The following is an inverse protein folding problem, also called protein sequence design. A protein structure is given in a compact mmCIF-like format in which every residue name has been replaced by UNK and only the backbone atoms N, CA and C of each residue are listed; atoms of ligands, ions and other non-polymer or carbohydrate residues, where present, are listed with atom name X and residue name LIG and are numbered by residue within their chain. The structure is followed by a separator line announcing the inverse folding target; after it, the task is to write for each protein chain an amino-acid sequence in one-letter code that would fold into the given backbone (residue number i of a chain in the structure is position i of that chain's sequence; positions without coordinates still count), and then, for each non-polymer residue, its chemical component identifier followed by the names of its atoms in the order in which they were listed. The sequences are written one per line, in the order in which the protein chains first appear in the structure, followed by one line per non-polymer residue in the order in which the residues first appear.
data_IF_972862849801
#
_entry.id   IF_972862849801
#
_cell.length_a   1.000
_cell.length_b   1.000
_cell.length_c   1.000
_cell.angle_alpha   90.00
_cell.angle_beta   90.00
_cell.angle_gamma   90.00
#
_symmetry.space_group_name_H-M   'P 1'
#
loop_
_entity.id
_entity.type
_entity.pdbx_description
1 polymer ?
#
# COMPACT_ATOMS: atom_id res chain seq x y z
N UNK A 1 -44.14 52.09 -45.16
CA UNK A 1 -44.16 51.25 -44.44
C UNK A 1 -42.72 50.58 -44.61
N UNK A 2 -42.06 51.23 -43.20
CA UNK A 2 -40.67 50.24 -43.49
C UNK A 2 -40.15 49.46 -42.70
N UNK A 3 -40.61 48.03 -43.60
CA UNK A 3 -40.48 46.64 -42.42
C UNK A 3 -38.93 46.09 -42.21
N UNK A 4 -39.05 46.55 -40.64
CA UNK A 4 -37.31 46.02 -39.82
C UNK A 4 -37.48 44.70 -40.29
N UNK A 5 -35.61 44.57 -40.61
CA UNK A 5 -34.99 43.17 -40.70
C UNK A 5 -34.57 42.90 -39.37
N UNK A 6 -35.08 41.85 -38.62
CA UNK A 6 -34.73 41.14 -37.38
C UNK A 6 -33.36 40.76 -37.97
N UNK A 7 -32.58 40.66 -37.61
CA UNK A 7 -31.21 39.66 -37.50
C UNK A 7 -31.17 38.71 -36.44
N UNK A 8 -31.27 37.83 -36.32
CA UNK A 8 -31.16 36.79 -35.60
C UNK A 8 -29.56 36.60 -35.34
N UNK A 9 -28.91 36.45 -33.98
CA UNK A 9 -27.34 36.72 -33.63
C UNK A 9 -27.96 35.21 -32.65
N UNK A 10 -27.41 34.08 -33.77
CA UNK A 10 -27.34 32.76 -32.52
C UNK A 10 -26.13 32.63 -31.94
N UNK A 11 -26.08 32.99 -30.32
CA UNK A 11 -24.40 33.33 -29.19
C UNK A 11 -24.90 31.36 -29.57
N UNK A 12 -24.11 30.60 -29.99
CA UNK A 12 -23.67 29.05 -29.23
C UNK A 12 -22.53 29.58 -28.43
N UNK A 13 -23.19 29.17 -27.16
CA UNK A 13 -22.03 28.87 -26.10
C UNK A 13 -21.51 27.23 -25.69
N UNK A 14 -20.05 28.38 -26.69
CA UNK A 14 -19.10 26.52 -26.65
C UNK A 14 -18.57 26.48 -25.15
N UNK A 15 -19.13 25.44 -24.21
CA UNK A 15 -18.72 25.22 -23.29
C UNK A 15 -17.15 24.67 -23.32
N UNK A 16 -16.58 25.30 -23.57
CA UNK A 16 -15.07 25.17 -23.15
C UNK A 16 -14.84 23.87 -21.23
N UNK A 17 -15.17 22.66 -21.65
CA UNK A 17 -14.91 21.58 -20.47
C UNK A 17 -13.50 22.18 -19.93
N UNK A 18 -12.85 22.71 -19.30
CA UNK A 18 -11.86 23.06 -18.63
C UNK A 18 -11.82 21.46 -17.61
N UNK A 19 -11.12 20.46 -18.26
CA UNK A 19 -10.40 19.48 -17.49
C UNK A 19 -9.44 19.82 -16.44
N UNK A 20 -10.45 20.26 -15.73
CA UNK A 20 -9.74 20.58 -14.34
C UNK A 20 -9.29 18.85 -13.64
N UNK A 21 -7.88 18.79 -13.45
CA UNK A 21 -7.96 17.36 -12.86
C UNK A 21 -8.22 17.77 -11.57
N UNK A 22 -9.42 16.91 -11.42
CA UNK A 22 -10.02 16.21 -9.95
C UNK A 22 -8.85 15.66 -9.32
N UNK A 23 -8.05 16.07 -8.37
CA UNK A 23 -6.86 15.62 -7.34
C UNK A 23 -7.94 14.61 -6.46
N UNK A 24 -7.52 13.24 -6.79
CA UNK A 24 -7.91 12.15 -6.02
C UNK A 24 -7.89 12.65 -4.37
N UNK A 25 -8.55 12.93 -3.37
CA UNK A 25 -8.11 13.01 -2.09
C UNK A 25 -7.78 11.70 -1.66
N UNK A 26 -6.88 11.70 -0.61
CA UNK A 26 -6.54 10.83 0.12
C UNK A 26 -7.08 9.62 1.01
N UNK A 27 -6.65 8.44 1.10
CA UNK A 27 -6.93 7.50 1.71
C UNK A 27 -7.11 7.81 3.18
N UNK A 28 -8.05 7.41 4.05
CA UNK A 28 -7.80 7.49 5.62
C UNK A 28 -6.79 6.41 6.24
N UNK A 29 -5.19 7.58 6.57
CA UNK A 29 -3.90 6.13 6.58
C UNK A 29 -3.96 6.43 8.21
N UNK A 30 -4.89 6.97 8.66
CA UNK A 30 -4.88 6.64 10.64
C UNK A 30 -4.88 5.35 10.90
N UNK A 31 -3.94 6.09 12.11
CA UNK A 31 -3.87 4.72 12.94
C UNK A 31 -5.08 4.02 13.40
N UNK A 32 -6.07 4.75 13.82
CA UNK A 32 -7.28 4.49 13.87
C UNK A 32 -7.88 4.18 13.28
N UNK A 33 -8.22 4.22 11.85
CA UNK A 33 -8.58 3.29 10.59
C UNK A 33 -7.90 2.40 10.53
N UNK A 34 -6.59 2.11 10.23
CA UNK A 34 -5.26 0.72 10.67
C UNK A 34 -6.23 -0.14 11.46
N UNK A 35 -6.66 0.35 12.58
CA UNK A 35 -6.75 -0.70 13.75
C UNK A 35 -8.42 -1.39 13.89
N UNK A 36 -9.16 -0.10 13.35
CA UNK A 36 -10.82 -0.15 13.43
C UNK A 36 -10.75 -1.23 11.87
N UNK A 37 -10.09 -0.69 11.13
CA UNK A 37 -10.17 -1.89 9.80
C UNK A 37 -9.56 -2.80 9.91
N UNK A 38 -8.59 -3.18 10.67
CA UNK A 38 -7.83 -4.47 11.16
C UNK A 38 -6.62 -4.67 9.81
N UNK A 39 -6.32 -3.17 9.31
CA UNK A 39 -5.71 -3.27 8.09
C UNK A 39 -4.19 -4.30 8.17
N UNK A 40 -3.64 -4.13 9.82
CA UNK A 40 -2.78 -5.06 10.05
C UNK A 40 -2.72 -6.85 10.00
N UNK A 41 -3.75 -7.36 9.45
CA UNK A 41 -4.40 -8.43 8.84
C UNK A 41 -3.50 -8.70 7.36
N UNK A 42 -3.86 -7.51 6.47
CA UNK A 42 -3.69 -7.53 5.34
C UNK A 42 -2.84 -6.10 4.98
N UNK A 43 -1.10 -6.10 5.19
CA UNK A 43 -0.80 -5.34 4.53
C UNK A 43 -1.02 -4.56 3.21
N UNK A 44 -0.64 -5.56 2.49
CA UNK A 44 -0.41 -5.11 0.96
C UNK A 44 -0.52 -6.13 0.38
N UNK A 45 -0.94 -6.23 -1.05
CA UNK A 45 -1.35 -7.35 -1.61
C UNK A 45 -0.14 -8.41 -2.26
N UNK A 46 -0.52 -9.77 -2.35
CA UNK A 46 0.91 -10.06 -2.99
C UNK A 46 0.91 -9.79 -4.20
N UNK A 47 0.63 -9.40 -5.40
CA UNK A 47 0.54 -8.95 -6.71
C UNK A 47 1.58 -8.10 -6.74
N UNK A 48 1.21 -6.74 -5.68
CA UNK A 48 1.97 -5.77 -5.76
C UNK A 48 3.30 -5.75 -4.68
N UNK A 49 2.80 -6.69 -3.78
CA UNK A 49 4.66 -6.93 -3.19
C UNK A 49 5.34 -7.72 -4.10
N UNK A 50 5.19 -8.45 -5.38
CA UNK A 50 6.21 -8.92 -6.18
C UNK A 50 6.21 -8.54 -7.13
N UNK A 51 5.93 -7.43 -7.80
CA UNK A 51 5.89 -6.60 -8.99
C UNK A 51 6.68 -6.11 -9.21
N UNK A 52 8.13 -7.08 -9.55
CA UNK A 52 9.44 -6.47 -9.86
C UNK A 52 9.57 -5.41 -10.84
N UNK A 53 8.58 -5.19 -11.62
CA UNK A 53 8.42 -4.27 -13.15
C UNK A 53 7.57 -3.17 -12.42
N UNK A 54 6.86 -3.24 -11.26
CA UNK A 54 6.05 -1.77 -10.54
C UNK A 54 7.21 -0.50 -10.80
N UNK A 55 8.36 -0.18 -10.91
CA UNK A 55 9.06 0.79 -11.54
C UNK A 55 10.08 0.07 -12.24
N UNK A 56 11.00 1.42 -13.41
CA UNK A 56 12.16 1.50 -14.09
C UNK A 56 12.63 2.01 -13.19
N UNK A 57 14.62 1.67 -13.70
CA UNK A 57 15.24 2.33 -13.09
C UNK A 57 15.15 3.97 -13.44
N UNK A 58 14.39 4.42 -13.89
CA UNK A 58 14.24 5.89 -13.96
C UNK A 58 13.19 6.31 -13.73
N UNK A 59 12.30 5.60 -12.97
CA UNK A 59 10.93 5.76 -12.25
C UNK A 59 11.69 6.18 -10.86
N UNK A 60 12.35 4.85 -10.43
CA UNK A 60 13.35 5.10 -9.04
C UNK A 60 13.96 6.02 -8.85
N UNK A 61 14.82 6.68 -9.89
CA UNK A 61 15.67 7.39 -9.65
C UNK A 61 14.82 8.88 -9.65
N UNK A 62 13.63 9.07 -10.40
CA UNK A 62 12.88 10.26 -9.93
C UNK A 62 11.64 10.05 -9.20
N UNK A 63 11.54 9.33 -8.30
CA UNK A 63 10.82 9.00 -7.28
C UNK A 63 11.46 9.71 -5.89
N UNK A 64 13.01 9.01 -6.03
CA UNK A 64 14.31 9.52 -4.96
C UNK A 64 14.62 11.40 -5.03
N UNK A 65 14.29 11.60 -6.39
CA UNK A 65 14.62 13.12 -6.24
C UNK A 65 13.42 14.03 -6.24
N UNK A 66 11.73 13.52 -6.73
CA UNK A 66 10.86 14.14 -6.14
C UNK A 66 10.63 13.78 -4.65
N UNK A 67 11.49 13.24 -3.69
CA UNK A 67 11.49 12.91 -2.38
C UNK A 67 12.70 14.01 -1.52
N UNK A 68 13.22 13.97 -2.52
CA UNK A 68 14.67 14.99 -1.92
C UNK A 68 15.76 14.33 -1.55
N UNK A 69 15.68 12.54 -1.37
CA UNK A 69 16.61 12.03 -1.47
C UNK A 69 18.20 12.38 -1.14
N UNK A 70 19.04 12.13 -0.58
CA UNK A 70 20.12 12.02 -0.79
C UNK A 70 20.84 10.93 -1.44
N UNK A 71 20.15 9.95 -1.75
CA UNK A 71 20.13 8.37 -2.52
C UNK A 71 20.11 9.04 -4.10
N UNK A 72 19.21 9.56 -4.56
CA UNK A 72 19.30 11.01 -5.43
C UNK A 72 20.70 10.23 -6.59
N UNK A 73 21.31 11.47 -5.69
CA UNK A 73 22.85 12.06 -5.43
C UNK A 73 23.77 11.70 -5.18
N UNK A 74 23.74 10.19 -3.98
CA UNK A 74 25.08 9.25 -3.70
C UNK A 74 25.79 9.30 -4.80
N UNK A 75 27.17 9.35 -4.74
CA UNK A 75 27.71 8.85 -4.80
C UNK A 75 28.15 7.29 -4.80
N UNK A 76 28.80 6.37 -5.53
CA UNK A 76 29.03 5.14 -5.02
C UNK A 76 29.44 4.18 -4.44
N UNK A 77 31.21 5.41 -4.40
CA UNK A 77 31.73 5.07 -3.11
C UNK A 77 30.71 5.16 -1.79
N UNK A 78 29.66 5.62 -1.64
CA UNK A 78 28.99 6.12 -0.22
C UNK A 78 27.66 4.60 -0.40
N UNK A 79 27.68 3.85 -1.49
CA UNK A 79 26.63 3.00 -1.52
C UNK A 79 26.93 1.76 -0.90
N UNK A 80 28.25 1.41 -0.55
CA UNK A 80 28.43 -0.03 0.05
C UNK A 80 29.66 -0.49 -0.99
N UNK A 81 30.41 -1.30 -0.63
CA UNK A 81 31.54 -2.28 -1.50
C UNK A 81 31.18 -2.72 -2.78
N UNK A 82 29.76 -3.39 -2.88
CA UNK A 82 28.74 -3.72 -3.63
C UNK A 82 28.20 -3.08 -4.70
N UNK A 83 28.37 -1.65 -4.68
CA UNK A 83 27.76 -0.70 -5.55
C UNK A 83 28.25 -1.11 -6.91
N UNK A 84 29.60 -0.86 -7.18
CA UNK A 84 30.15 -1.34 -8.14
C UNK A 84 30.19 -0.63 -8.85
N UNK A 85 29.86 0.62 -8.99
CA UNK A 85 29.63 2.13 -9.84
C UNK A 85 28.36 2.14 -10.48
N UNK A 86 27.22 1.30 -9.61
CA UNK A 86 25.65 1.58 -9.89
C UNK A 86 25.57 3.19 -9.19
N UNK A 87 24.19 3.71 -9.46
CA UNK A 87 23.64 4.41 -8.44
C UNK A 87 22.36 3.96 -7.63
N UNK A 88 22.27 4.46 -6.53
CA UNK A 88 21.20 3.67 -5.73
C UNK A 88 19.55 3.11 -6.48
N UNK A 89 19.05 4.02 -7.01
CA UNK A 89 18.17 3.80 -8.26
C UNK A 89 18.12 2.45 -9.02
N UNK A 90 19.86 2.39 -9.21
CA UNK A 90 20.11 0.46 -10.19
C UNK A 90 20.09 -0.76 -8.85
N UNK A 91 20.44 -0.01 -8.12
CA UNK A 91 20.99 -0.82 -6.98
C UNK A 91 19.15 -1.87 -6.71
N UNK A 92 18.14 -0.75 -6.39
CA UNK A 92 16.82 -1.29 -6.11
C UNK A 92 16.62 -1.74 -6.77
N UNK A 93 16.41 -1.44 -8.23
CA UNK A 93 16.16 -2.52 -9.29
C UNK A 93 16.73 -3.91 -9.39
N UNK A 94 17.82 -3.78 -9.58
CA UNK A 94 18.95 -4.35 -9.35
C UNK A 94 18.50 -6.07 -7.93
N UNK A 95 18.16 -5.44 -6.89
CA UNK A 95 17.16 -6.22 -6.15
C UNK A 95 16.02 -6.78 -6.12
N UNK A 96 15.22 -6.14 -6.63
CA UNK A 96 13.94 -6.67 -7.20
C UNK A 96 14.06 -7.56 -7.99
N UNK A 97 15.34 -7.30 -8.59
CA UNK A 97 15.46 -8.69 -10.02
C UNK A 97 16.17 -9.86 -9.89
N UNK A 98 16.92 -10.37 -8.28
CA UNK A 98 17.22 -11.12 -7.95
C UNK A 98 18.86 -11.09 -8.20
N UNK A 99 19.30 -9.60 -8.42
CA UNK A 99 20.64 -9.58 -8.82
C UNK A 99 21.73 -10.10 -7.71
N UNK A 100 22.52 -10.64 -7.95
CA UNK A 100 23.43 -10.81 -6.56
C UNK A 100 23.03 -11.85 -5.32
N UNK A 101 22.96 -11.00 -4.14
CA UNK A 101 23.02 -11.20 -3.05
C UNK A 101 21.14 -11.43 -2.82
N UNK A 102 20.44 -10.66 -3.73
CA UNK A 102 19.22 -10.95 -3.68
C UNK A 102 18.53 -12.39 -4.31
N UNK A 103 19.11 -13.61 -4.70
CA UNK A 103 19.26 -14.75 -4.96
C UNK A 103 19.90 -15.52 -4.08
N UNK A 104 19.62 -17.13 -4.26
CA UNK A 104 19.38 -18.16 -3.65
C UNK A 104 19.18 -19.16 -3.44
N UNK A 105 19.38 -20.22 -2.98
CA UNK A 105 18.70 -21.46 -2.34
C UNK A 105 18.67 -21.36 -0.75
N UNK A 106 17.74 -21.68 0.09
CA UNK A 106 17.32 -21.69 1.26
C UNK A 106 16.18 -22.35 1.84
N UNK A 107 16.44 -23.69 2.63
CA UNK A 107 15.67 -24.82 3.08
C UNK A 107 14.44 -24.98 1.82
N UNK A 108 15.06 -25.21 0.88
CA UNK A 108 13.85 -25.69 -0.42
C UNK A 108 13.33 -24.89 -1.23
N UNK A 109 13.88 -23.45 -0.78
CA UNK A 109 13.41 -22.28 -1.37
C UNK A 109 14.21 -21.43 -1.91
N UNK A 110 14.02 -21.26 -3.71
CA UNK A 110 15.12 -20.84 -4.46
C UNK A 110 14.36 -19.67 -4.74
N UNK A 111 15.42 -18.21 -4.62
CA UNK A 111 14.95 -17.19 -4.98
C UNK A 111 15.04 -16.49 -6.14
N UNK A 112 14.79 -16.26 -7.32
CA UNK A 112 15.81 -15.83 -8.51
C UNK A 112 14.57 -14.18 -9.06
N UNK A 113 13.41 -14.43 -8.50
CA UNK A 113 13.00 -12.52 -8.33
C UNK A 113 12.73 -12.09 -7.28
N UNK A 114 13.04 -11.26 -6.71
CA UNK A 114 12.65 -10.77 -4.81
C UNK A 114 10.75 -10.13 -5.03
N UNK A 115 11.03 -9.18 -4.35
CA UNK A 115 10.12 -7.92 -4.02
C UNK A 115 10.31 -6.91 -5.36
N UNK A 116 8.48 -6.30 -5.26
CA UNK A 116 8.68 -4.38 -5.99
C UNK A 116 9.07 -4.13 -5.56
N UNK A 117 10.19 -2.74 -6.31
CA UNK A 117 11.18 -2.08 -6.22
C UNK A 117 10.29 -0.83 -4.81
N UNK A 118 8.83 -0.85 -4.95
CA UNK A 118 7.76 -0.19 -3.81
C UNK A 118 7.96 -0.50 -2.48
N UNK A 119 7.94 -1.85 -2.41
CA UNK A 119 8.62 -2.39 -1.40
C UNK A 119 10.08 -2.82 -0.59
N UNK A 120 10.75 -2.21 -1.65
CA UNK A 120 11.94 -1.52 -1.23
C UNK A 120 11.62 -0.02 -0.40
N UNK A 121 11.47 0.77 -1.34
CA UNK A 121 11.50 2.20 -1.41
C UNK A 121 10.60 2.45 -0.13
N UNK A 122 9.69 1.59 0.28
CA UNK A 122 8.70 1.98 1.55
C UNK A 122 9.92 1.27 2.68
N UNK A 123 10.41 0.23 2.66
CA UNK A 123 11.39 -0.10 3.57
C UNK A 123 12.97 0.54 3.90
N UNK A 124 13.03 0.99 3.18
CA UNK A 124 14.36 2.09 2.98
C UNK A 124 13.66 3.12 3.94
N UNK A 125 12.44 3.73 3.89
CA UNK A 125 11.84 4.60 4.51
C UNK A 125 11.50 4.35 6.14
N UNK A 126 10.87 3.33 6.28
CA UNK A 126 10.50 2.72 7.34
C UNK A 126 11.22 2.57 8.48
N UNK A 127 12.59 2.13 7.69
CA UNK A 127 13.71 1.70 8.38
C UNK A 127 14.30 2.51 9.18
N UNK A 128 15.12 3.76 8.00
CA UNK A 128 15.99 4.45 8.28
C UNK A 128 15.83 5.47 7.69
N UNK A 129 14.59 6.23 7.23
CA UNK A 129 13.76 7.46 6.69
C UNK A 129 14.93 7.95 5.32
N UNK A 130 15.28 6.99 4.59
CA UNK A 130 16.56 7.13 3.73
C UNK A 130 15.61 8.08 2.85
N UNK A 131 14.34 7.79 2.32
CA UNK A 131 13.93 8.30 0.81
C UNK A 131 13.75 9.72 1.19
N UNK A 132 13.11 10.06 2.43
CA UNK A 132 12.85 11.87 2.63
C UNK A 132 14.04 12.27 3.20
N UNK A 133 15.32 11.65 3.75
CA UNK A 133 16.49 12.32 4.26
C UNK A 133 17.32 12.81 3.34
N UNK A 134 17.91 14.15 3.17
CA UNK A 134 18.09 15.23 2.11
C UNK A 134 19.59 15.31 2.71
N UNK A 135 20.50 14.82 3.82
CA UNK A 135 21.48 14.45 3.91
C UNK A 135 22.57 13.41 4.13
N UNK A 136 23.64 13.14 3.84
CA UNK A 136 24.17 11.74 4.78
C UNK A 136 24.48 11.44 5.77
N UNK A 137 24.33 10.02 5.47
CA UNK A 137 24.28 9.85 7.12
C UNK A 137 24.47 8.08 7.41
N UNK A 138 25.77 8.47 7.89
CA UNK A 138 26.32 7.14 8.28
C UNK A 138 25.68 5.61 8.82
N UNK A 139 25.23 5.91 9.71
CA UNK A 139 24.56 4.71 10.07
C UNK A 139 23.49 4.47 9.32
N UNK A 140 22.20 5.29 8.56
CA UNK A 140 21.60 5.01 8.06
C UNK A 140 21.88 4.24 6.46
N UNK A 141 23.22 4.50 6.16
CA UNK A 141 23.31 4.15 4.76
C UNK A 141 24.53 2.59 5.20
N UNK A 142 24.49 2.09 6.35
CA UNK A 142 25.66 0.84 7.14
C UNK A 142 24.12 0.28 7.67
N UNK A 143 22.93 0.43 8.26
CA UNK A 143 21.95 -0.40 8.35
C UNK A 143 20.23 -0.19 7.74
N UNK A 144 20.97 0.31 6.16
CA UNK A 144 19.27 0.80 5.58
C UNK A 144 18.55 0.52 5.65
N UNK A 145 18.00 -1.25 5.86
CA UNK A 145 16.78 -1.87 5.45
C UNK A 145 16.87 -2.60 6.87
N UNK A 146 17.93 -2.72 7.87
CA UNK A 146 18.21 -3.06 9.54
C UNK A 146 18.03 -4.75 9.13
N UNK A 147 18.55 -5.02 8.02
CA UNK A 147 18.82 -6.57 8.12
C UNK A 147 20.07 -7.09 8.86
N UNK A 148 19.83 -7.55 9.58
CA UNK A 148 21.40 -8.29 10.18
C UNK A 148 21.39 -7.25 11.41
N UNK A 149 20.18 -6.71 11.64
CA UNK A 149 20.35 -5.92 13.01
C UNK A 149 19.29 -6.07 14.32
N UNK A 150 19.71 -7.10 14.67
CA UNK A 150 18.31 -7.60 16.22
C UNK A 150 18.33 -6.73 17.10
N UNK A 151 17.25 -6.36 17.84
CA UNK A 151 16.64 -5.20 18.62
C UNK A 151 18.05 -5.44 19.62
N UNK A 152 18.38 -6.47 20.08
CA UNK A 152 18.68 -7.35 21.41
C UNK A 152 20.36 -6.74 20.87
N UNK A 153 21.12 -6.39 20.02
CA UNK A 153 22.23 -6.75 19.63
C UNK A 153 22.74 -5.45 18.69
N UNK A 154 24.37 -5.60 18.47
CA UNK A 154 24.45 -5.06 16.97
C UNK A 154 24.58 -5.39 15.51
N UNK A 155 24.24 -4.76 14.35
CA UNK A 155 24.21 -4.92 12.70
C UNK A 155 25.66 -5.94 12.64
N UNK A 156 25.50 -7.33 12.25
CA UNK A 156 26.18 -7.92 11.85
C UNK A 156 26.86 -7.36 11.02
N UNK A 157 28.53 -7.38 11.07
CA UNK A 157 29.40 -6.39 9.65
C UNK A 157 29.18 -6.99 8.47
N UNK A 158 28.61 -8.55 7.99
CA UNK A 158 28.54 -9.19 7.21
C UNK A 158 27.64 -8.37 6.10
N UNK A 159 26.68 -7.59 6.35
CA UNK A 159 25.59 -6.85 6.01
C UNK A 159 25.47 -5.87 5.56
N UNK A 160 26.86 -4.73 6.20
CA UNK A 160 26.72 -3.71 6.31
C UNK A 160 27.09 -2.70 5.13
N UNK A 161 26.20 -2.14 4.35
CA UNK A 161 26.13 -1.17 3.80
C UNK A 161 24.92 -0.85 2.66
N UNK A 162 24.39 -0.20 2.05
CA UNK A 162 23.36 0.23 1.48
C UNK A 162 23.18 -1.02 0.38
N UNK A 163 24.38 -1.19 -0.50
CA UNK A 163 24.24 -2.29 -1.90
C UNK A 163 23.85 -3.40 -1.48
N UNK A 164 24.53 -4.29 0.57
CA UNK A 164 24.54 -5.29 0.57
C UNK A 164 23.50 -5.48 1.59
N UNK A 165 22.06 -4.11 2.18
CA UNK A 165 21.30 -3.87 2.95
C UNK A 165 20.20 -4.85 2.17
N UNK A 166 19.98 -3.74 0.69
CA UNK A 166 19.08 -4.03 -0.22
C UNK A 166 19.15 -5.08 -0.51
N UNK A 167 20.20 -6.08 -1.56
CA UNK A 167 20.17 -6.93 -1.73
C UNK A 167 19.81 -8.04 -1.19
N UNK A 168 20.06 -7.93 0.06
CA UNK A 168 19.92 -9.33 1.36
C UNK A 168 18.80 -9.09 1.74
N UNK A 169 18.24 -7.30 2.29
CA UNK A 169 16.72 -7.59 2.62
C UNK A 169 15.53 -7.97 1.57
N UNK A 170 15.74 -7.41 0.19
CA UNK A 170 14.81 -8.00 -0.86
C UNK A 170 14.84 -9.28 -0.83
N UNK A 171 15.80 -10.12 -0.49
CA UNK A 171 15.90 -11.52 -0.61
C UNK A 171 15.08 -12.37 0.13
N UNK A 172 15.54 -11.92 1.70
CA UNK A 172 14.75 -12.00 2.96
C UNK A 172 13.58 -12.35 3.14
N UNK A 173 12.66 -11.14 2.23
CA UNK A 173 11.55 -10.99 2.34
C UNK A 173 11.00 -11.60 1.00
N UNK A 174 11.04 -11.91 0.01
CA UNK A 174 10.90 -12.69 -0.97
C UNK A 174 11.13 -13.96 -0.47
N UNK A 175 12.36 -14.29 -0.15
CA UNK A 175 12.17 -16.07 0.68
C UNK A 175 11.20 -16.10 1.68
N UNK A 176 11.03 -15.23 2.55
CA UNK A 176 10.12 -14.93 3.75
C UNK A 176 8.57 -15.58 2.93
N UNK A 177 7.98 -14.64 1.74
CA UNK A 177 7.32 -14.66 1.31
C UNK A 177 6.59 -16.02 0.51
N UNK A 178 7.93 -16.73 0.06
CA UNK A 178 7.44 -18.19 -0.14
C UNK A 178 7.11 -19.11 0.84
N UNK A 179 8.17 -19.03 1.64
CA UNK A 179 7.86 -19.66 3.38
C UNK A 179 6.62 -19.41 3.56
N UNK A 180 5.95 -18.07 3.91
CA UNK A 180 4.65 -17.76 4.00
C UNK A 180 3.29 -18.49 3.46
N UNK A 181 4.17 -18.97 2.40
CA UNK A 181 2.75 -20.01 0.91
C UNK A 181 3.34 -21.50 1.41
N UNK A 182 4.26 -22.10 2.20
CA UNK A 182 4.31 -23.28 2.79
C UNK A 182 2.62 -23.57 4.37
N UNK A 183 2.99 -24.79 4.18
CA UNK A 183 1.71 -25.73 5.04
C UNK A 183 2.89 -25.37 6.70
N UNK A 184 1.84 -26.17 7.37
CA UNK A 184 2.34 -25.90 8.96
C UNK A 184 3.28 -27.35 8.93
N UNK A 185 3.26 -28.22 8.38
CA UNK A 185 4.36 -29.39 8.84
C UNK A 185 5.41 -28.85 7.69
N UNK A 186 5.38 -28.30 6.57
CA UNK A 186 7.04 -27.31 5.96
C UNK A 186 7.48 -26.73 7.19
N UNK A 187 7.22 -25.83 8.23
CA UNK A 187 7.25 -24.91 9.44
C UNK A 187 7.51 -25.79 10.20
N UNK A 188 6.79 -26.88 10.47
CA UNK A 188 7.13 -27.82 12.02
C UNK A 188 8.85 -28.51 11.89
N UNK A 189 8.41 -28.87 10.64
CA UNK A 189 10.06 -29.47 9.82
C UNK A 189 10.91 -28.67 10.05
N UNK A 190 10.83 -27.19 9.72
CA UNK A 190 12.02 -26.18 9.60
C UNK A 190 12.18 -25.50 10.32
N UNK A 191 11.27 -25.30 11.39
CA UNK A 191 11.54 -24.28 12.78
C UNK A 191 10.17 -25.24 13.39
N UNK A 192 10.52 -26.34 14.36
CA UNK A 192 9.79 -26.73 15.25
C UNK A 192 9.73 -25.60 16.34
N UNK A 193 10.64 -24.81 16.93
CA UNK A 193 10.26 -23.86 18.32
C UNK A 193 10.19 -22.72 17.72
N UNK A 194 9.99 -22.07 16.50
CA UNK A 194 9.74 -21.05 15.79
C UNK A 194 8.37 -20.61 15.80
N UNK A 195 7.95 -19.18 16.01
CA UNK A 195 6.76 -18.40 15.22
C UNK A 195 6.68 -18.76 14.20
N UNK A 196 5.52 -19.47 13.56
CA UNK A 196 5.00 -20.08 12.47
C UNK A 196 4.50 -19.03 11.47
N UNK A 197 5.13 -18.15 10.59
CA UNK A 197 4.29 -17.04 9.46
C UNK A 197 3.25 -17.26 8.10
N UNK A 198 2.84 -18.70 8.18
CA UNK A 198 2.24 -19.25 6.83
C UNK A 198 0.70 -18.47 6.72
N UNK A 199 0.31 -18.59 5.72
CA UNK A 199 -0.75 -18.01 5.74
C UNK A 199 -2.46 -18.77 6.26
N UNK A 200 -2.94 -17.99 6.88
CA UNK A 200 -4.14 -18.36 7.63
C UNK A 200 -3.41 -18.70 9.57
N UNK A 201 -2.06 -18.49 9.59
CA UNK A 201 -1.97 -18.63 11.09
C UNK A 201 -2.17 -17.38 11.84
N UNK A 202 -2.26 -17.39 13.04
CA UNK A 202 -2.29 -16.20 13.81
C UNK A 202 -1.21 -16.04 15.18
N UNK A 203 -0.69 -14.73 14.92
CA UNK A 203 0.01 -14.71 15.67
C UNK A 203 -0.86 -13.54 16.82
N UNK A 204 0.51 -13.26 17.81
CA UNK A 204 0.21 -12.06 18.34
C UNK A 204 0.98 -11.17 18.78
N UNK A 205 1.29 -9.77 17.96
CA UNK A 205 2.14 -8.48 17.27
C UNK A 205 1.71 -7.31 18.91
N UNK A 206 3.05 -6.76 18.42
CA UNK A 206 2.42 -5.60 19.70
C UNK A 206 2.48 -4.37 18.77
N UNK A 207 1.52 -3.04 19.73
CA UNK A 207 2.08 -1.78 19.09
C UNK A 207 1.87 -0.96 20.72
N UNK A 208 3.43 -0.30 21.08
CA UNK A 208 3.26 -0.13 22.42
C UNK A 208 3.15 -1.39 23.01
N UNK A 209 2.32 -1.33 24.46
CA UNK A 209 2.29 -1.95 25.47
C UNK A 209 0.84 -2.62 24.82
N UNK A 210 0.23 -2.90 23.84
CA UNK A 210 -0.93 -3.10 23.62
C UNK A 210 -0.52 -4.40 22.42
N UNK A 211 -1.16 -5.26 22.56
CA UNK A 211 -1.21 -6.43 21.53
C UNK A 211 -2.08 -6.86 20.96
N UNK A 212 -1.81 -7.16 19.37
CA UNK A 212 -3.13 -8.03 18.70
C UNK A 212 -3.13 -9.10 17.70
N UNK A 213 -4.15 -9.53 18.19
CA UNK A 213 -4.20 -11.42 17.27
C UNK A 213 -4.48 -10.44 15.49
N UNK A 214 -3.05 -11.20 14.57
CA UNK A 214 -2.71 -10.53 13.82
C UNK A 214 -2.79 -12.51 12.78
N UNK A 215 -4.12 -12.26 11.91
CA UNK A 215 -4.30 -13.39 11.24
C UNK A 215 -3.13 -13.33 9.39
N UNK A 216 -2.20 -13.74 9.28
CA UNK A 216 -1.93 -13.23 8.19
C UNK A 216 -2.87 -13.87 6.80
N UNK A 217 -3.39 -12.75 6.62
CA UNK A 217 -4.03 -13.30 5.12
C UNK A 217 -3.71 -13.94 3.82
N UNK A 218 -2.19 -13.08 3.98
CA UNK A 218 -1.72 -13.53 2.28
C UNK A 218 -0.08 -13.51 2.56
N UNK A 219 0.55 -14.10 1.82
CA UNK A 219 2.08 -14.40 1.83
C UNK A 219 2.53 -13.38 2.07
N UNK A 220 2.46 -11.99 1.35
CA UNK A 220 3.08 -10.66 1.97
C UNK A 220 3.20 -10.26 3.15
N UNK A 221 1.87 -10.29 3.82
CA UNK A 221 1.83 -9.92 5.44
C UNK A 221 2.14 -10.92 6.39
N UNK A 222 2.04 -12.42 6.11
CA UNK A 222 3.34 -13.11 6.49
C UNK A 222 4.70 -12.69 6.32
N UNK A 223 5.24 -12.44 4.95
CA UNK A 223 6.44 -11.89 5.50
C UNK A 223 6.88 -10.73 6.15
N UNK A 224 6.10 -9.78 6.06
CA UNK A 224 6.39 -8.19 6.26
C UNK A 224 6.58 -8.43 7.81
N UNK A 225 5.30 -9.48 8.54
CA UNK A 225 5.27 -9.92 9.96
C UNK A 225 6.70 -10.28 10.50
N UNK A 226 7.34 -11.62 9.57
CA UNK A 226 8.66 -12.32 9.80
C UNK A 226 9.87 -11.36 9.51
N UNK A 227 9.57 -10.16 8.70
CA UNK A 227 10.67 -9.24 8.43
C UNK A 227 10.70 -8.33 9.78
N UNK A 228 9.54 -7.61 10.11
CA UNK A 228 9.63 -6.87 11.33
C UNK A 228 8.22 -6.70 12.29
N UNK A 229 7.96 -7.38 13.83
CA UNK A 229 7.50 -8.33 13.69
C UNK A 229 6.27 -7.20 14.49
N UNK A 230 6.04 -6.16 14.23
CA UNK A 230 5.58 -5.51 15.04
C UNK A 230 4.34 -4.38 14.20
N UNK A 231 2.99 -4.33 14.69
CA UNK A 231 1.55 -4.02 14.55
C UNK A 231 2.02 -2.50 14.22
N UNK A 232 2.39 -1.60 14.76
CA UNK A 232 2.55 -0.20 14.60
C UNK A 232 4.02 0.05 14.00
N UNK A 233 5.30 0.69 14.89
CA UNK A 233 6.46 0.95 14.13
C UNK A 233 6.90 0.41 13.06
N UNK A 234 6.56 -0.95 12.36
CA UNK A 234 6.77 -1.70 11.17
C UNK A 234 6.12 -1.64 10.62
N UNK A 235 4.86 -2.21 10.90
CA UNK A 235 3.87 -2.51 9.90
C UNK A 235 2.54 -1.33 9.28
N UNK A 236 2.75 -1.00 10.30
CA UNK A 236 1.33 0.50 10.34
C UNK A 236 2.20 2.02 9.40
N UNK A 237 3.47 2.13 9.44
CA UNK A 237 4.07 2.43 8.47
C UNK A 237 4.53 2.26 7.06
N UNK A 238 4.37 0.75 7.35
CA UNK A 238 4.93 0.35 6.12
C UNK A 238 3.11 0.28 4.82
N UNK A 239 2.80 0.20 5.34
CA UNK A 239 0.92 0.05 4.91
C UNK A 239 0.49 1.21 4.57
N UNK A 240 0.87 2.74 5.51
CA UNK A 240 0.91 4.06 5.10
C UNK A 240 1.26 4.24 3.91
N UNK A 241 2.80 4.28 4.07
CA UNK A 241 3.63 4.36 3.01
C UNK A 241 3.33 4.08 1.86
N UNK A 242 3.10 2.92 1.47
CA UNK A 242 2.51 1.83 0.45
C UNK A 242 1.37 2.89 -0.22
N UNK A 243 0.09 3.03 0.79
CA UNK A 243 -0.87 4.40 0.00
C UNK A 243 -0.90 5.27 -0.27
N UNK A 244 -0.13 6.05 0.67
CA UNK A 244 0.73 7.34 0.27
C UNK A 244 1.35 7.99 -0.66
N UNK A 245 2.62 6.94 -1.29
CA UNK A 245 3.41 6.96 -2.33
C UNK A 245 2.76 6.31 -3.60
N UNK A 246 2.51 5.39 -3.48
CA UNK A 246 2.08 4.57 -4.53
C UNK A 246 0.37 4.58 -5.05
N UNK A 247 -0.37 5.03 -4.30
CA UNK A 247 -2.01 4.81 -4.33
C UNK A 247 -2.62 3.44 -4.57
N UNK A 248 -1.47 2.60 -3.32
CA UNK A 248 -1.34 0.96 -3.80
C UNK A 248 -2.24 0.83 -2.13
N UNK A 249 -3.53 0.95 -2.10
CA UNK A 249 -3.91 0.90 -1.01
C UNK A 249 -4.52 -0.75 -0.66
N UNK A 250 -4.23 -1.34 0.41
CA UNK A 250 -4.33 -2.89 0.68
C UNK A 250 -5.65 -3.18 0.76
N UNK A 251 -6.56 -2.70 0.14
CA UNK A 251 -8.04 -3.49 -0.64
C UNK A 251 -7.03 -4.07 -1.47
N UNK A 252 -6.04 -5.02 -1.93
CA UNK A 252 -5.57 -5.86 -2.21
C UNK A 252 -5.93 -6.87 -1.09
N UNK A 253 -7.24 -7.54 -1.01
CA UNK A 253 -7.63 -8.07 0.18
C UNK A 253 -7.12 -9.89 -0.46
N UNK A 254 -5.87 -10.06 -0.12
CA UNK A 254 -5.99 -11.34 0.04
C UNK A 254 -5.90 -11.92 0.75
N UNK A 255 -6.74 -13.38 0.16
CA UNK A 255 -6.69 -14.90 0.62
C UNK A 255 -7.13 -15.82 -0.36
N UNK A 256 -6.25 -16.58 -0.08
CA UNK A 256 -6.34 -17.92 -0.98
C UNK A 256 -7.41 -18.66 -0.57
N UNK A 257 -8.62 -18.82 -1.65
CA UNK A 257 -9.77 -18.97 -1.42
C UNK A 257 -9.36 -20.87 -2.01
N UNK A 258 -9.77 -21.32 -1.27
CA UNK A 258 -10.49 -22.81 -1.26
C UNK A 258 -11.81 -23.09 -0.78
N UNK A 259 -12.22 -22.72 -2.03
CA UNK A 259 -13.87 -22.98 -1.80
C UNK A 259 -15.02 -22.38 -0.72
N UNK A 260 -15.98 -22.40 -1.23
CA UNK A 260 -17.54 -22.36 -1.00
C UNK A 260 -17.63 -20.70 0.13
N UNK A 261 -17.31 -20.20 1.00
CA UNK A 261 -17.73 -19.52 2.15
C UNK A 261 -16.47 -18.27 2.37
N UNK A 262 -16.39 -17.54 1.55
CA UNK A 262 -15.48 -16.40 2.15
C UNK A 262 -16.33 -14.98 2.57
N UNK A 263 -16.90 -15.41 4.09
CA UNK A 263 -17.82 -14.11 4.74
C UNK A 263 -17.08 -13.05 5.02
N UNK A 264 -15.68 -12.87 4.90
CA UNK A 264 -15.19 -11.50 5.19
C UNK A 264 -15.76 -10.16 4.42
N UNK A 265 -15.96 -9.63 5.51
CA UNK A 265 -16.50 -8.34 4.73
C UNK A 265 -15.19 -7.46 4.83
N UNK A 266 -15.05 -6.65 3.95
CA UNK A 266 -14.10 -5.42 3.72
C UNK A 266 -14.57 -4.55 3.72
N UNK A 267 -14.69 -3.35 4.51
CA UNK A 267 -14.78 -2.24 4.84
C UNK A 267 -14.19 -1.56 4.57
N UNK A 268 -13.98 -0.45 3.78
CA UNK A 268 -12.94 0.39 3.64
C UNK A 268 -13.75 2.27 3.36
N UNK A 269 -13.39 3.47 4.45
CA UNK A 269 -13.59 4.65 4.00
C UNK A 269 -13.15 5.84 3.20
N UNK A 270 -13.12 6.45 2.36
CA UNK A 270 -12.53 7.17 1.27
C UNK A 270 -13.04 8.00 0.78
N UNK A 271 -12.55 8.97 0.41
CA UNK A 271 -12.42 10.75 -0.19
C UNK A 271 -12.47 9.98 -2.01
N UNK A 272 -11.79 9.25 -2.35
CA UNK A 272 -11.45 8.67 -3.63
C UNK A 272 -12.03 8.42 -5.02
N UNK A 273 -12.28 9.09 -5.43
CA UNK A 273 -13.06 8.65 -7.22
C UNK A 273 -12.60 7.37 -7.82
N UNK A 274 -12.00 7.17 -7.64
CA UNK A 274 -11.62 5.45 -8.19
C UNK A 274 -10.52 4.83 -7.09
N UNK A 275 -11.22 3.87 -6.85
CA UNK A 275 -10.59 2.55 -5.82
C UNK A 275 -10.07 1.50 -6.97
N UNK A 276 -9.01 0.79 -5.85
CA UNK A 276 -8.12 -0.29 -6.79
C UNK A 276 -8.63 -1.49 -5.88
N UNK A 277 -9.28 -2.33 -5.55
CA UNK A 277 -9.75 -3.24 -4.80
C UNK A 277 -9.32 -4.83 -5.93
N UNK A 278 -8.10 -5.90 -4.85
CA UNK A 278 -7.52 -6.48 -5.65
C UNK A 278 -7.97 -8.11 -4.93
N UNK A 279 -7.68 -9.46 -4.87
CA UNK A 279 -7.90 -10.01 -4.10
C UNK A 279 -7.28 -11.81 -4.61
N UNK A 280 -6.88 -12.57 -4.17
CA UNK A 280 -6.47 -13.87 -4.02
C UNK A 280 -7.71 -14.77 -4.59
N UNK A 281 -7.27 -16.00 -5.58
CA UNK A 281 -8.31 -17.21 -6.21
C UNK A 281 -7.69 -18.30 -6.03
N UNK A 282 -8.07 -19.70 -6.20
CA UNK A 282 -7.89 -20.57 -6.92
C UNK A 282 -7.37 -21.01 -8.02
N UNK A 283 -6.52 -21.15 -8.09
CA UNK A 283 -5.29 -21.45 -9.97
C UNK A 283 -6.92 -21.92 -10.94
N UNK A 284 -7.71 -22.54 -10.20
CA UNK A 284 -8.71 -23.43 -11.31
C UNK A 284 -10.42 -22.75 -10.92
N UNK A 285 -10.57 -21.41 -10.18
CA UNK A 285 -11.77 -20.85 -10.40
C UNK A 285 -11.70 -19.54 -10.80
N UNK A 286 -12.73 -19.03 -11.01
CA UNK A 286 -13.14 -17.17 -11.90
C UNK A 286 -13.22 -16.70 -10.64
N UNK A 287 -13.04 -15.27 -11.17
CA UNK A 287 -13.37 -14.52 -10.20
C UNK A 287 -14.14 -13.20 -11.10
N UNK A 288 -15.12 -12.65 -10.77
CA UNK A 288 -16.66 -11.83 -11.46
C UNK A 288 -16.81 -10.58 -10.56
N UNK A 289 -16.70 -9.42 -11.23
CA UNK A 289 -17.40 -8.32 -10.71
C UNK A 289 -18.30 -8.28 -11.62
N UNK A 290 -19.73 -8.21 -11.33
CA UNK A 290 -20.71 -8.37 -12.24
C UNK A 290 -20.80 -8.99 -13.07
N UNK A 291 -21.16 -8.76 -14.00
CA UNK A 291 -20.54 -9.79 -15.40
C UNK A 291 -18.96 -9.99 -16.04
N UNK A 292 -18.45 -8.69 -15.39
CA UNK A 292 -16.66 -8.84 -15.56
C UNK A 292 -16.01 -10.16 -15.54
N UNK A 293 -15.22 -10.62 -16.31
CA UNK A 293 -14.42 -11.43 -15.61
C UNK A 293 -12.95 -10.91 -15.18
N UNK A 294 -12.33 -10.63 -14.02
CA UNK A 294 -11.31 -10.28 -13.40
C UNK A 294 -10.37 -10.90 -13.93
N UNK A 295 -10.46 -12.55 -13.44
CA UNK A 295 -9.42 -13.22 -13.59
C UNK A 295 -10.19 -14.60 -13.84
N UNK A 296 -9.32 -15.39 -15.33
CA UNK A 296 -10.10 -16.97 -15.26
C UNK A 296 -9.03 -17.82 -14.85
N UNK A 297 -8.83 -18.81 -15.46
CA UNK A 297 -8.06 -20.23 -14.64
C UNK A 297 -6.54 -20.13 -15.28
N UNK A 298 -5.60 -20.52 -14.02
CA UNK A 298 -4.60 -20.13 -14.15
C UNK A 298 -3.74 -19.11 -13.74
N UNK A 299 -4.76 -18.32 -13.30
CA UNK A 299 -4.19 -17.09 -12.54
C UNK A 299 -4.60 -17.36 -11.26
N UNK A 300 -4.05 -16.90 -10.03
CA UNK A 300 -3.86 -16.60 -8.67
C UNK A 300 -4.81 -15.61 -7.75
N UNK A 301 -4.15 -14.58 -8.76
CA UNK A 301 -4.58 -13.19 -7.93
C UNK A 301 -5.64 -12.57 -9.64
N UNK A 302 -6.55 -11.52 -9.08
CA UNK A 302 -7.44 -10.52 -9.38
C UNK A 302 -7.21 -9.08 -8.73
N UNK A 303 -7.46 -8.43 -9.74
CA UNK A 303 -7.66 -6.38 -9.70
C UNK A 303 -8.22 -6.20 -10.52
N UNK A 304 -9.25 -5.05 -9.18
CA UNK A 304 -10.23 -4.36 -10.06
C UNK A 304 -10.16 -2.72 -10.01
N UNK A 305 -10.57 -1.54 -10.65
CA UNK A 305 -10.33 -0.13 -10.36
C UNK A 305 -11.67 -0.23 -10.74
N UNK A 306 -12.67 0.77 -9.77
CA UNK A 306 -13.86 1.38 -10.11
C UNK A 306 -13.95 2.20 -9.06
N UNK A 307 -15.22 3.57 -9.71
CA UNK A 307 -15.54 4.54 -9.12
C UNK A 307 -16.95 4.39 -8.57
N UNK A 308 -16.66 4.19 -7.02
CA UNK A 308 -18.09 3.95 -5.70
C UNK A 308 -18.74 5.29 -5.79
N UNK A 309 -19.86 4.88 -6.10
CA UNK A 309 -20.95 6.19 -5.27
C UNK A 309 -20.45 6.40 -4.25
N UNK A 310 -20.96 7.96 -4.22
CA UNK A 310 -20.56 9.12 -2.77
C UNK A 310 -21.79 8.38 -1.81
N UNK A 311 -21.50 7.54 -1.11
CA UNK A 311 -22.35 7.02 0.03
C UNK A 311 -21.59 5.33 0.35
N UNK A 312 -22.04 5.22 2.04
CA UNK A 312 -21.62 3.63 2.24
C UNK A 312 -22.83 2.37 1.00
N UNK A 313 -21.67 1.76 0.08
CA UNK A 313 -22.10 0.98 -0.57
C UNK A 313 -21.66 -0.47 -0.40
N UNK A 314 -22.68 -1.53 -0.93
CA UNK A 314 -22.41 -3.03 -0.78
C UNK A 314 -21.55 -3.38 -2.21
N UNK A 315 -20.47 -3.92 -2.39
CA UNK A 315 -19.66 -4.84 -3.71
C UNK A 315 -19.56 -5.95 -3.40
N UNK A 316 -19.54 -7.14 -4.28
CA UNK A 316 -19.67 -8.00 -4.47
C UNK A 316 -18.49 -8.54 -5.65
N UNK A 317 -17.29 -9.42 -5.52
CA UNK A 317 -16.84 -10.54 -6.11
C UNK A 317 -17.22 -11.64 -6.10
N UNK A 318 -17.60 -12.52 -7.35
CA UNK A 318 -17.95 -13.63 -7.17
C UNK A 318 -17.11 -14.71 -7.66
N UNK A 319 -16.99 -15.74 -6.90
CA UNK A 319 -16.06 -16.70 -7.66
C UNK A 319 -16.59 -17.79 -8.07
N UNK A 320 -16.65 -18.28 -9.52
CA UNK A 320 -17.24 -19.77 -10.00
C UNK A 320 -16.11 -20.52 -10.07
N UNK A 321 -16.72 -22.19 -10.30
CA UNK A 321 -16.04 -23.27 -11.03
C UNK A 321 -15.83 -22.67 -12.44
N UNK A 322 -14.91 -23.92 -13.26
CA UNK A 322 -15.07 -23.93 -14.61
C UNK A 322 -16.57 -24.03 -15.01
N UNK A 323 -17.37 -24.91 -14.38
CA UNK A 323 -18.38 -25.44 -15.20
C UNK A 323 -19.83 -24.20 -14.36
N UNK A 324 -18.92 -23.06 -14.41
CA UNK A 324 -19.92 -21.46 -14.02
C UNK A 324 -20.49 -22.20 -12.62
N UNK A 325 -20.65 -23.49 -11.62
CA UNK A 325 -21.27 -22.75 -10.73
C UNK A 325 -20.67 -22.16 -9.44
N UNK A 326 -21.47 -20.86 -8.52
CA UNK A 326 -20.61 -20.19 -7.39
C UNK A 326 -20.42 -20.69 -6.48
N UNK A 327 -19.17 -20.68 -6.11
CA UNK A 327 -18.23 -20.78 -5.20
C UNK A 327 -17.96 -20.32 -3.94
N UNK A 328 -18.82 -18.81 -4.04
CA UNK A 328 -18.57 -17.91 -3.07
C UNK A 328 -18.73 -16.43 -3.42
N UNK A 329 -18.98 -15.84 -2.71
CA UNK A 329 -18.93 -14.57 -2.70
C UNK A 329 -18.21 -13.27 -1.89
N UNK A 330 -17.56 -12.49 -2.28
CA UNK A 330 -16.60 -11.66 -1.20
C UNK A 330 -17.63 -10.40 -1.30
N UNK A 331 -17.72 -9.80 0.16
CA UNK A 331 -18.32 -8.98 0.53
C UNK A 331 -17.98 -7.37 0.97
N UNK A 332 -17.67 -6.67 -0.62
CA UNK A 332 -16.84 -5.52 0.35
C UNK A 332 -17.51 -4.40 0.35
N UNK A 333 -17.26 -3.55 1.65
CA UNK A 333 -18.05 -2.12 1.70
C UNK A 333 -17.09 -0.95 1.81
N UNK A 334 -17.93 0.04 0.61
CA UNK A 334 -17.11 1.14 0.67
C UNK A 334 -17.74 2.26 0.36
N UNK A 335 -17.67 3.21 1.86
CA UNK A 335 -17.67 4.06 2.29
C UNK A 335 -17.38 5.32 1.87
N UNK A 336 -17.97 5.38 0.17
CA UNK A 336 -17.52 7.15 -0.08
C UNK A 336 -18.11 8.42 -0.01
N UNK A 337 -17.15 8.82 1.15
CA UNK A 337 -17.64 10.22 1.01
C UNK A 337 -17.76 11.49 0.35
N UNK A 338 -18.79 12.52 0.63
CA UNK A 338 -18.21 13.97 0.04
C UNK A 338 -16.50 14.88 0.44
N UNK A 339 -15.97 14.95 0.02
CA UNK A 339 -15.09 16.01 0.24
C UNK A 339 -15.99 16.98 1.55
N UNK A 340 -14.64 16.70 2.80
CA UNK A 340 -15.42 17.84 3.85
C UNK A 340 -16.81 16.87 4.69
N UNK A 341 -17.00 15.73 4.03
CA UNK A 341 -18.31 15.37 5.23
C UNK A 341 -17.24 14.20 6.20
N UNK A 342 -16.82 15.24 6.85
CA UNK A 342 -16.31 14.75 8.24
C UNK A 342 -16.79 13.93 8.96
N UNK A 343 -18.18 13.97 9.41
CA UNK A 343 -18.94 13.07 10.18
C UNK A 343 -19.87 12.14 9.56
N UNK A 344 -19.38 12.01 8.19
CA UNK A 344 -20.39 10.75 7.42
C UNK A 344 -22.09 10.42 7.24
N UNK A 345 -22.12 11.83 7.49
CA UNK A 345 -23.87 11.98 7.50
C UNK A 345 -23.92 12.32 6.03
N UNK A 346 -23.50 12.62 4.53
CA UNK A 346 -23.44 12.80 3.50
C UNK A 346 -24.25 14.47 2.98
N UNK A 347 -23.79 15.22 4.20
CA UNK A 347 -23.58 16.63 3.84
C UNK A 347 -22.68 16.93 4.40
N UNK A 348 -22.17 18.28 3.52
CA UNK A 348 -20.76 19.16 4.00
C UNK A 348 -21.35 20.69 4.50
N UNK A 349 -21.11 20.75 5.65
CA UNK A 349 -21.94 21.94 6.75
C UNK A 349 -21.05 22.11 7.44
N UNK A 350 -21.84 22.86 8.46
CA UNK A 350 -21.09 23.56 9.80
C UNK A 350 -20.27 22.82 10.60
N UNK A 351 -21.42 21.77 10.87
CA UNK A 351 -20.63 20.71 11.75
C UNK A 351 -19.57 19.78 11.27
N UNK A 352 -19.38 19.65 10.16
CA UNK A 352 -18.07 19.19 9.84
C UNK A 352 -17.02 19.92 9.90
N UNK A 353 -17.44 21.24 9.46
CA UNK A 353 -16.20 22.66 9.57
C UNK A 353 -15.79 22.50 11.63
N UNK A 354 -17.28 22.28 11.57
CA UNK A 354 -16.74 22.59 13.54
C UNK A 354 -15.72 21.51 13.98
N UNK A 355 -15.93 20.14 13.89
CA UNK A 355 -15.05 18.82 13.54
C UNK A 355 -13.83 19.10 13.53
N UNK A 356 -13.44 19.93 12.33
CA UNK A 356 -12.08 20.28 11.71
C UNK A 356 -11.73 21.22 13.00
N UNK A 357 -12.46 22.37 13.28
CA UNK A 357 -12.06 23.33 14.32
C UNK A 357 -11.15 23.21 15.71
N UNK A 358 -11.98 21.77 16.32
CA UNK A 358 -11.23 21.00 17.07
C UNK A 358 -9.91 20.32 17.04
N UNK A 359 -9.47 20.49 15.83
CA UNK A 359 -8.06 20.22 15.29
C UNK A 359 -7.50 21.06 14.73
N UNK A 360 -7.41 22.50 15.01
CA UNK A 360 -6.98 24.02 13.92
C UNK A 360 -5.92 24.01 14.38
N UNK A 361 -4.57 24.03 13.66
CA UNK A 361 -3.39 23.96 14.02
C UNK A 361 -2.34 23.03 14.90
N UNK A 362 -3.16 22.03 15.02
CA UNK A 362 -2.66 20.88 15.41
C UNK A 362 -2.67 20.06 14.39
N UNK A 363 -0.73 19.57 14.29
CA UNK A 363 -0.06 18.77 13.75
C UNK A 363 -1.02 16.78 13.35
N UNK A 364 -2.20 16.82 12.46
CA UNK A 364 -3.01 15.71 12.41
C UNK A 364 -2.28 15.03 11.48
N UNK A 365 -0.98 13.98 11.80
CA UNK A 365 -0.87 12.80 11.04
C UNK A 365 -1.98 11.90 11.23
N UNK A 366 -2.59 11.63 9.68
CA UNK A 366 -2.66 10.42 9.46
C UNK A 366 -4.56 10.70 9.43
N UNK A 367 -5.41 11.58 9.84
CA UNK A 367 -6.26 11.61 10.22
C UNK A 367 -7.33 12.06 8.24
N UNK A 368 -7.41 11.82 7.61
CA UNK A 368 -8.46 12.31 6.35
C UNK A 368 -9.55 12.88 6.67
N UNK A 369 -10.00 12.69 8.06
CA UNK A 369 -11.82 13.10 8.09
C UNK A 369 -11.24 14.62 8.89
N UNK A 370 -10.17 14.42 9.27
CA UNK A 370 -9.71 15.62 10.64
C UNK A 370 -8.37 16.81 9.45
N UNK A 371 -7.96 16.13 8.40
CA UNK A 371 -6.95 16.91 7.94
C UNK A 371 -7.30 16.42 6.49
N UNK A 372 -7.38 17.15 5.26
CA UNK A 372 -8.02 16.86 3.99
C UNK A 372 -6.48 16.70 3.17
N UNK A 373 -5.61 17.81 4.14
CA UNK A 373 -3.63 17.75 3.78
C UNK A 373 -3.77 18.23 2.49
N UNK A 374 -4.28 19.15 1.79
CA UNK A 374 -3.97 19.56 0.25
C UNK A 374 -2.08 19.78 0.00
N UNK A 375 -1.57 20.28 0.93
CA UNK A 375 -0.20 20.68 0.88
C UNK A 375 1.01 19.82 1.39
N UNK A 376 0.37 18.37 2.02
CA UNK A 376 1.05 17.50 2.77
C UNK A 376 1.86 17.98 3.90
N UNK A 377 1.51 19.13 4.70
CA UNK A 377 1.93 19.17 5.94
C UNK A 377 1.50 18.71 7.25
N UNK A 378 0.45 18.14 7.11
CA UNK A 378 -0.25 17.46 8.32
C UNK A 378 -0.62 18.79 9.36
N UNK A 379 -0.82 19.73 8.72
CA UNK A 379 -1.31 20.32 10.32
C UNK A 379 -2.80 21.00 9.12
N UNK A 380 -3.93 21.25 9.89
CA UNK A 380 -5.11 21.32 10.14
C UNK A 380 -5.07 22.63 9.99
N UNK A 381 -5.36 23.55 8.64
CA UNK A 381 -5.64 24.98 8.53
C UNK A 381 -6.73 25.42 7.73
N UNK A 382 -6.30 26.81 7.32
CA UNK A 382 -7.02 27.45 6.30
C UNK A 382 -7.45 26.64 5.00
N UNK A 383 -6.56 26.18 4.51
CA UNK A 383 -6.36 25.44 3.26
C UNK A 383 -6.74 24.45 3.70
N UNK A 384 -6.86 23.74 4.34
CA UNK A 384 -8.13 22.10 4.98
C UNK A 384 -9.58 22.68 4.45
N UNK A 385 -9.78 23.71 5.45
CA UNK A 385 -11.06 23.79 5.23
C UNK A 385 -11.58 24.32 4.20
N UNK A 386 -10.66 25.51 3.16
CA UNK A 386 -10.87 25.67 2.18
C UNK A 386 -11.90 24.77 0.99
N UNK A 387 -11.27 23.44 1.58
CA UNK A 387 -11.34 21.97 -0.14
C UNK A 387 -13.06 21.83 0.36
N UNK A 388 -13.23 22.22 1.71
CA UNK A 388 -14.88 21.84 1.82
C UNK A 388 -16.15 23.10 1.41
N UNK A 389 -15.31 24.65 1.06
CA UNK A 389 -15.76 25.47 0.49
C UNK A 389 -16.89 25.04 -0.88
N UNK A 390 -15.98 24.12 -1.44
CA UNK A 390 -16.06 23.72 -2.68
C UNK A 390 -17.57 23.18 -2.71
N UNK A 391 -17.92 22.12 -1.38
CA UNK A 391 -18.93 20.58 -1.44
C UNK A 391 -19.42 21.31 -0.08
N UNK A 392 -19.59 22.35 0.53
CA UNK A 392 -20.85 22.91 1.05
C UNK A 392 -22.25 22.99 0.31
N UNK A 393 -22.71 22.82 1.50
CA UNK A 393 -24.39 22.41 1.34
C UNK A 393 -25.42 23.33 2.00
N UNK A 394 -24.94 23.76 2.81
CA UNK A 394 -25.46 24.70 3.95
C UNK A 394 -25.85 26.28 3.83
#
# INVERSE_FOLDING_TARGET
MRKLLISIVIISLLTISLNIPERALAFDTSSDNYLRGKYYNNLVGDADFIDVNSMTVSQIQAFLVSKGSYLARAPSSKLGSGAGGRKASRIIWDASHGYREASGTSRGITVTNTVSPMVLLVTLQKEQSLITRTTYDSWAMTASMGYGCPDSGGCDPTYRGFTNQVEWAAWQMRWNYEASGKNEAWWDSNYPNGYQYFVGNTGSFGWGSTYYNVIFRNKSTGSLYRYTPHVGYGNFNFWRLMIDWFDISPVTLGGTVHSSDDHVTISDTTYRNLVKISGSKASNSFAYYGSTLLAGSGKTSWTIRFSPQVRKQTYYITYKSSGGTTLGRKKIIIDRRKVGDVNGDGTVDLLDVSLMSDAWGKVVRDDASLNLNPEGDSVVDLLDISLMANSYEG
#
